data_IF_666909984757
#
_entry.id   IF_666909984757
#
_cell.length_a   1.000
_cell.length_b   1.000
_cell.length_c   1.000
_cell.angle_alpha   90.00
_cell.angle_beta   90.00
_cell.angle_gamma   90.00
#
_symmetry.space_group_name_H-M   'P 1'
#
loop_
_entity.id
_entity.type
_entity.pdbx_description
1 polymer ?
#
# COMPACT_ATOMS: atom_id res chain seq x y z
N UNK A 1 23.70 -41.47 -10.49
CA UNK A 1 23.49 -40.64 -9.48
C UNK A 1 23.56 -39.21 -10.11
N UNK A 2 22.38 -38.56 -9.39
CA UNK A 2 21.44 -37.06 -9.87
C UNK A 2 22.55 -35.89 -9.40
N UNK A 3 23.49 -35.75 -10.46
CA UNK A 3 23.55 -34.48 -10.62
C UNK A 3 22.96 -33.27 -10.16
N UNK A 4 23.70 -32.57 -9.02
CA UNK A 4 22.55 -31.17 -7.99
C UNK A 4 23.37 -29.95 -9.05
N UNK A 5 22.43 -29.32 -9.34
CA UNK A 5 22.79 -28.00 -10.38
C UNK A 5 22.83 -27.01 -8.86
N UNK A 6 24.01 -26.03 -9.15
CA UNK A 6 24.33 -24.99 -8.54
C UNK A 6 23.59 -23.92 -8.55
N UNK A 7 22.57 -23.66 -7.50
CA UNK A 7 21.60 -22.30 -7.87
C UNK A 7 23.18 -21.14 -7.36
N UNK A 8 22.76 -20.28 -8.53
CA UNK A 8 23.57 -19.32 -8.45
C UNK A 8 22.98 -18.07 -8.04
N UNK A 9 22.92 -17.76 -6.62
CA UNK A 9 22.82 -17.06 -5.81
C UNK A 9 23.70 -15.46 -6.24
N UNK A 10 23.17 -14.57 -6.99
CA UNK A 10 23.86 -13.54 -7.29
C UNK A 10 23.18 -12.60 -5.91
N UNK A 11 24.08 -12.48 -4.86
CA UNK A 11 24.53 -11.78 -4.33
C UNK A 11 25.64 -10.79 -4.10
N UNK A 12 25.33 -9.04 -4.31
CA UNK A 12 26.05 -8.49 -4.06
C UNK A 12 27.66 -8.30 -4.76
N UNK A 13 27.93 -8.15 -5.30
CA UNK A 13 29.08 -7.72 -6.17
C UNK A 13 29.42 -5.92 -5.43
N UNK A 14 30.22 -5.79 -4.32
CA UNK A 14 30.77 -5.16 -3.95
C UNK A 14 31.41 -3.77 -5.12
N UNK A 15 30.79 -2.50 -5.41
CA UNK A 15 31.67 -1.59 -6.74
C UNK A 15 31.25 -0.57 -6.10
N UNK A 16 32.88 -0.32 -6.01
CA UNK A 16 34.03 0.98 -6.01
C UNK A 16 33.18 2.52 -6.60
N UNK A 17 33.22 3.50 -5.90
CA UNK A 17 32.48 4.50 -6.05
C UNK A 17 32.19 5.13 -7.68
N UNK A 18 33.13 5.02 -8.34
CA UNK A 18 32.72 5.32 -9.74
C UNK A 18 32.12 4.27 -10.68
N UNK A 19 31.28 3.75 -9.72
CA UNK A 19 30.25 2.47 -10.90
C UNK A 19 28.16 3.02 -11.00
N UNK A 20 28.63 4.03 -10.58
CA UNK A 20 27.31 4.41 -10.54
C UNK A 20 26.35 4.87 -12.15
N UNK A 21 27.53 5.33 -12.85
CA UNK A 21 26.79 5.49 -13.61
C UNK A 21 26.22 4.53 -14.72
N UNK A 22 26.84 3.22 -14.87
CA UNK A 22 26.45 2.10 -15.99
C UNK A 22 26.09 1.06 -15.31
N UNK A 23 24.82 0.80 -14.19
CA UNK A 23 24.01 -0.07 -14.06
C UNK A 23 22.97 0.06 -14.61
N UNK A 24 22.31 -0.47 -15.41
CA UNK A 24 20.91 0.26 -16.49
C UNK A 24 20.59 -1.54 -16.16
N UNK A 25 20.42 -1.66 -15.00
CA UNK A 25 19.38 -3.44 -14.51
C UNK A 25 18.38 -2.50 -14.73
N UNK A 26 17.21 -3.19 -16.00
CA UNK A 26 16.16 -3.20 -15.81
C UNK A 26 15.37 -4.33 -15.20
N UNK A 27 15.07 -3.87 -13.84
CA UNK A 27 14.70 -4.26 -12.65
C UNK A 27 13.11 -4.62 -13.16
N UNK A 28 12.14 -5.30 -13.28
CA UNK A 28 10.99 -5.59 -14.02
C UNK A 28 10.39 -5.76 -12.62
N UNK A 29 9.74 -5.17 -11.58
CA UNK A 29 9.28 -5.67 -9.98
C UNK A 29 7.62 -5.99 -10.55
N UNK A 30 7.57 -6.21 -11.65
CA UNK A 30 6.06 -6.66 -11.78
C UNK A 30 5.99 -8.38 -11.19
N UNK A 31 6.72 -8.66 -10.98
CA UNK A 31 7.41 -10.27 -10.94
C UNK A 31 7.68 -10.50 -9.66
N UNK A 32 7.94 -9.79 -8.93
CA UNK A 32 8.19 -9.69 -7.80
C UNK A 32 7.07 -10.29 -6.97
N UNK A 33 7.31 -11.38 -5.90
CA UNK A 33 6.70 -12.09 -4.76
C UNK A 33 7.33 -12.32 -3.66
N UNK A 34 6.97 -12.40 -2.52
CA UNK A 34 7.22 -12.72 -1.69
C UNK A 34 6.15 -13.75 -0.95
N UNK A 35 6.38 -14.66 0.24
CA UNK A 35 5.67 -15.18 1.47
C UNK A 35 4.94 -14.15 2.10
N UNK A 36 3.17 -13.86 1.93
CA UNK A 36 2.59 -13.36 2.54
C UNK A 36 3.16 -13.37 4.01
N UNK A 37 2.80 -12.80 4.88
CA UNK A 37 2.95 -12.56 6.66
C UNK A 37 1.66 -13.85 7.39
N UNK A 38 1.34 -14.40 8.23
CA UNK A 38 1.17 -15.19 8.60
C UNK A 38 -0.66 -14.81 8.27
N UNK A 39 -0.65 -13.48 9.42
CA UNK A 39 -1.96 -13.00 9.01
C UNK A 39 -2.73 -13.02 7.92
N UNK A 40 -1.94 -12.86 6.70
CA UNK A 40 -3.15 -12.79 5.79
C UNK A 40 -2.96 -14.11 4.91
N UNK A 41 -2.67 -15.18 5.54
CA UNK A 41 -2.92 -16.50 5.12
C UNK A 41 -4.40 -17.11 4.50
N UNK A 42 -5.29 -16.30 5.76
CA UNK A 42 -6.87 -16.19 5.86
C UNK A 42 -7.33 -15.77 4.51
N UNK A 43 -6.84 -14.68 4.28
CA UNK A 43 -7.35 -13.68 3.04
C UNK A 43 -7.03 -14.42 1.82
N UNK A 44 -5.94 -15.41 1.47
CA UNK A 44 -5.57 -15.92 0.74
C UNK A 44 -6.13 -17.46 0.43
N UNK A 45 -6.45 -17.52 1.61
CA UNK A 45 -7.31 -19.10 1.59
C UNK A 45 -8.91 -18.78 1.17
N UNK A 46 -9.45 -17.76 1.55
CA UNK A 46 -10.87 -17.27 1.32
C UNK A 46 -11.16 -16.94 -0.74
N UNK A 47 -10.10 -16.74 -0.98
CA UNK A 47 -10.42 -16.38 -2.44
C UNK A 47 -10.45 -17.59 -3.58
N UNK A 48 -11.36 -17.31 -4.70
CA UNK A 48 -11.30 -18.36 -6.01
C UNK A 48 -9.97 -18.53 -6.64
N UNK A 49 -9.90 -19.59 -6.77
CA UNK A 49 -8.64 -19.75 -7.70
C UNK A 49 -8.11 -19.41 -8.51
N UNK A 50 -9.28 -18.44 -9.29
CA UNK A 50 -9.28 -17.61 -10.34
C UNK A 50 -8.47 -15.86 -9.53
N UNK A 51 -9.41 -15.46 -8.54
CA UNK A 51 -9.13 -14.69 -7.59
C UNK A 51 -7.34 -14.44 -7.31
N UNK A 52 -7.47 -15.78 -6.46
CA UNK A 52 -5.95 -15.63 -6.03
C UNK A 52 -4.86 -15.84 -7.43
N UNK A 53 -5.00 -16.33 -8.69
CA UNK A 53 -4.00 -16.31 -9.62
C UNK A 53 -3.88 -14.92 -9.81
N UNK A 54 -4.92 -14.02 -10.31
CA UNK A 54 -4.89 -12.58 -10.56
C UNK A 54 -3.96 -11.52 -9.47
N UNK A 55 -4.21 -12.26 -8.21
CA UNK A 55 -3.64 -11.56 -6.70
C UNK A 55 -1.78 -11.84 -6.75
N UNK A 56 -1.93 -12.95 -7.40
CA UNK A 56 -0.27 -13.91 -6.96
C UNK A 56 0.69 -13.24 -8.39
N UNK A 57 -0.21 -13.21 -9.85
CA UNK A 57 0.74 -13.25 -11.12
C UNK A 57 -0.62 -12.30 -11.98
N UNK A 58 -1.33 -11.77 -11.62
CA UNK A 58 -2.17 -10.44 -12.38
C UNK A 58 -2.10 -9.15 -12.64
N UNK A 59 -2.75 -8.39 -13.29
CA UNK A 59 -2.67 -6.94 -13.24
C UNK A 59 -2.27 -5.80 -11.71
N UNK A 60 -3.42 -6.84 -10.94
CA UNK A 60 -3.70 -6.01 -10.09
C UNK A 60 -2.14 -6.44 -8.95
N UNK A 61 -1.93 -7.64 -8.87
CA UNK A 61 -0.14 -7.68 -8.42
C UNK A 61 0.90 -7.18 -8.90
N UNK A 62 0.86 -6.87 -10.51
CA UNK A 62 2.02 -5.98 -10.70
C UNK A 62 1.93 -4.70 -10.37
N UNK A 63 0.70 -3.95 -10.08
CA UNK A 63 0.15 -2.31 -9.93
C UNK A 63 0.28 -2.72 -8.45
N UNK A 64 0.57 -3.74 -7.67
CA UNK A 64 0.66 -3.24 -6.25
C UNK A 64 1.77 -3.71 -6.05
N UNK A 65 3.27 -4.10 -6.66
CA UNK A 65 4.31 -4.38 -6.39
C UNK A 65 4.89 -3.14 -7.32
N UNK A 66 4.69 -2.79 -8.30
CA UNK A 66 5.47 -1.35 -8.96
C UNK A 66 5.55 -0.36 -8.05
N UNK A 67 3.85 0.12 -7.55
CA UNK A 67 3.39 1.40 -6.48
C UNK A 67 4.56 0.61 -5.28
N UNK A 68 4.48 -0.04 -4.53
CA UNK A 68 5.12 -0.27 -3.28
C UNK A 68 6.35 0.31 -3.48
N UNK A 69 7.24 -0.91 -4.66
CA UNK A 69 8.80 -0.07 -4.77
C UNK A 69 8.97 1.45 -4.90
N UNK A 70 7.68 2.10 -5.77
CA UNK A 70 8.20 3.48 -5.91
C UNK A 70 7.90 4.14 -5.04
N UNK A 71 7.84 3.66 -3.80
CA UNK A 71 6.79 4.76 -2.74
C UNK A 71 7.76 4.25 -1.59
N UNK A 72 8.25 2.94 -1.60
CA UNK A 72 9.13 2.29 -0.28
C UNK A 72 10.25 3.05 0.13
N UNK A 73 11.05 4.15 0.07
CA UNK A 73 11.32 4.71 0.76
C UNK A 73 11.14 6.14 1.25
N UNK A 74 9.84 6.02 1.69
CA UNK A 74 9.29 6.93 2.81
C UNK A 74 8.30 6.84 3.18
N UNK A 75 7.98 5.05 3.35
CA UNK A 75 7.15 4.41 4.49
C UNK A 75 7.34 4.88 5.69
N UNK A 76 6.74 5.13 6.53
CA UNK A 76 7.21 4.72 8.15
C UNK A 76 7.35 3.52 8.41
N UNK A 77 8.14 3.07 9.67
CA UNK A 77 7.95 1.78 10.09
C UNK A 77 6.53 1.57 10.96
N UNK A 78 5.95 0.46 10.51
CA UNK A 78 4.97 0.53 11.18
C UNK A 78 4.05 -0.89 10.97
N UNK A 79 4.87 -1.64 11.96
CA UNK A 79 4.65 -3.07 11.92
C UNK A 79 3.40 -3.88 12.75
N UNK A 80 3.03 -2.62 13.77
CA UNK A 80 1.66 -2.92 14.25
C UNK A 80 0.25 -3.20 13.00
N UNK A 81 0.67 -1.69 12.94
CA UNK A 81 -1.09 -1.49 11.72
C UNK A 81 -0.41 -2.46 10.79
N UNK A 82 0.28 -2.88 9.91
CA UNK A 82 0.40 -4.21 9.05
C UNK A 82 -0.12 -5.30 9.57
N UNK A 83 0.19 -5.57 10.79
CA UNK A 83 -0.79 -7.07 11.25
C UNK A 83 -1.92 -6.62 12.01
N UNK A 84 -2.33 -5.40 12.46
CA UNK A 84 -3.19 -5.26 12.57
C UNK A 84 -4.55 -4.63 11.62
N UNK A 85 -4.18 -4.65 10.75
CA UNK A 85 -4.93 -4.23 9.45
C UNK A 85 -5.35 -5.77 9.22
N UNK A 86 -5.33 -6.87 10.28
CA UNK A 86 -5.90 -7.92 9.35
C UNK A 86 -6.82 -8.24 10.58
N UNK A 87 -7.91 -9.00 10.41
CA UNK A 87 -8.79 -9.81 11.79
C UNK A 87 -7.68 -10.36 12.74
N UNK A 88 -7.80 -10.60 14.28
CA UNK A 88 -7.45 -10.76 15.14
C UNK A 88 -7.75 -12.97 14.96
N UNK A 89 -7.63 -13.40 15.74
CA UNK A 89 -7.18 -15.08 15.42
C UNK A 89 -8.34 -15.63 15.83
N UNK A 90 -9.51 -15.12 16.33
CA UNK A 90 -11.12 -14.99 16.70
C UNK A 90 -11.61 -15.33 15.16
N UNK A 91 -11.27 -15.20 13.95
CA UNK A 91 -12.03 -14.80 12.99
C UNK A 91 -12.44 -13.17 13.04
N UNK A 92 -12.21 -12.21 13.52
CA UNK A 92 -12.59 -11.03 13.49
C UNK A 92 -13.94 -10.59 12.97
N UNK A 93 -14.20 -9.25 12.48
CA UNK A 93 -15.98 -9.15 12.07
C UNK A 93 -16.03 -9.79 10.61
N UNK A 94 -14.67 -10.86 9.78
CA UNK A 94 -14.58 -10.39 8.47
C UNK A 94 -14.74 -12.30 8.28
N UNK A 95 -14.97 -12.95 9.20
CA UNK A 95 -15.49 -14.77 8.67
C UNK A 95 -15.94 -14.85 7.59
N UNK A 96 -17.25 -13.95 7.78
CA UNK A 96 -18.56 -14.08 6.58
C UNK A 96 -18.24 -13.62 5.13
N UNK A 97 -16.99 -13.21 5.48
CA UNK A 97 -16.76 -12.50 4.05
C UNK A 97 -15.56 -12.83 3.51
N UNK A 98 -15.97 -14.62 3.24
CA UNK A 98 -14.84 -15.36 2.64
C UNK A 98 -15.65 -15.49 1.04
N UNK A 99 -15.22 -14.78 0.08
CA UNK A 99 -15.73 -14.92 -0.98
C UNK A 99 -16.04 -13.52 -1.45
N UNK A 100 -15.77 -12.37 -0.50
CA UNK A 100 -15.46 -10.72 -1.06
C UNK A 100 -14.48 -10.82 -2.01
N UNK A 101 -14.54 -9.62 -2.80
CA UNK A 101 -13.01 -9.42 -3.95
C UNK A 101 -11.94 -8.95 -2.93
N UNK A 102 -11.22 -9.73 -2.16
CA UNK A 102 -9.80 -9.31 -1.34
C UNK A 102 -8.44 -9.08 -2.39
N UNK A 103 -8.87 -9.09 -3.49
CA UNK A 103 -7.86 -9.65 -4.82
C UNK A 103 -6.74 -8.71 -4.39
N UNK A 104 -7.11 -7.41 -3.81
CA UNK A 104 -5.88 -6.44 -4.05
C UNK A 104 -5.48 -6.29 -2.35
N UNK A 105 -5.71 -6.92 -1.78
CA UNK A 105 -5.49 -7.14 -0.21
C UNK A 105 -4.08 -8.47 -0.27
N UNK A 106 -4.88 -9.24 -1.15
CA UNK A 106 -3.93 -10.84 -1.54
C UNK A 106 -2.53 -10.12 -2.14
N UNK A 107 -2.98 -9.71 -3.27
CA UNK A 107 -1.71 -8.70 -4.16
C UNK A 107 -1.13 -8.32 -3.57
N UNK A 108 -1.15 -7.18 -2.46
CA UNK A 108 -0.26 -6.21 -1.51
C UNK A 108 0.26 -7.12 -0.75
N UNK A 109 -0.46 -7.83 0.02
CA UNK A 109 0.90 -9.18 0.76
C UNK A 109 1.93 -9.97 0.40
N UNK A 110 1.45 -10.05 -1.14
CA UNK A 110 2.45 -11.09 -2.01
C UNK A 110 3.08 -10.12 -2.42
N UNK A 111 3.29 -8.76 -2.34
CA UNK A 111 4.01 -8.05 -2.79
C UNK A 111 5.14 -7.55 -1.90
N UNK A 112 4.78 -7.40 -0.57
CA UNK A 112 5.38 -7.21 0.27
C UNK A 112 4.89 -6.08 1.62
N UNK A 113 5.43 -5.58 2.00
CA UNK A 113 5.13 -5.09 3.74
C UNK A 113 4.83 -3.35 2.79
N UNK A 114 5.50 -2.60 1.74
CA UNK A 114 5.77 -1.65 1.17
C UNK A 114 4.04 -1.67 0.52
N UNK A 115 3.77 -2.79 -0.03
CA UNK A 115 2.64 -2.98 -1.16
C UNK A 115 0.91 -2.96 0.05
N UNK A 116 1.24 -3.20 1.17
CA UNK A 116 0.18 -3.19 2.15
C UNK A 116 0.23 -1.57 2.57
N UNK A 117 1.18 -0.85 2.80
CA UNK A 117 1.14 0.43 3.01
C UNK A 117 0.36 1.60 1.62
N UNK A 118 0.79 0.26 0.80
CA UNK A 118 0.05 1.71 -0.93
C UNK A 118 -1.68 1.11 -0.40
N UNK A 119 -1.90 0.00 0.02
CA UNK A 119 -3.49 -0.57 -0.06
C UNK A 119 -4.04 0.54 0.70
N UNK A 120 -3.36 0.46 1.98
CA UNK A 120 -3.76 1.92 2.55
C UNK A 120 -3.95 2.92 2.34
N UNK A 121 -3.16 3.75 1.46
CA UNK A 121 -2.77 4.61 0.84
C UNK A 121 -4.39 4.50 -0.09
N UNK A 122 -4.47 3.32 -0.85
CA UNK A 122 -5.44 3.56 -1.84
C UNK A 122 -7.09 3.27 -1.27
N UNK A 123 -7.05 2.69 0.06
CA UNK A 123 -8.24 2.72 0.90
C UNK A 123 -8.89 4.39 0.98
N UNK A 124 -7.59 4.88 1.72
CA UNK A 124 -8.07 6.49 1.77
C UNK A 124 -8.52 7.14 0.46
N UNK A 125 -7.93 7.09 -0.40
CA UNK A 125 -7.95 7.79 -1.67
C UNK A 125 -9.34 7.54 -2.34
N UNK A 126 -9.88 5.96 -2.27
CA UNK A 126 -10.91 5.62 -2.83
C UNK A 126 -12.45 5.94 -1.82
N UNK A 127 -12.02 6.37 -0.50
CA UNK A 127 -13.22 6.69 0.20
C UNK A 127 -12.97 8.33 -0.12
N UNK A 128 -12.26 8.70 -0.02
CA UNK A 128 -12.41 10.28 -0.16
C UNK A 128 -13.21 11.24 -1.30
N UNK A 129 -12.65 10.41 -2.64
CA UNK A 129 -12.88 10.87 -3.72
C UNK A 129 -13.25 9.74 -4.72
N UNK A 130 -14.10 10.17 -5.63
CA UNK A 130 -14.61 9.29 -6.98
C UNK A 130 -13.53 8.70 -7.74
N UNK A 131 -14.28 7.81 -8.23
CA UNK A 131 -12.88 6.75 -9.20
C UNK A 131 -12.15 7.60 -10.19
N UNK A 132 -12.88 8.46 -10.60
CA UNK A 132 -12.08 9.36 -11.84
C UNK A 132 -10.91 10.59 -10.81
N UNK A 133 -11.18 10.74 -9.89
CA UNK A 133 -10.85 11.96 -9.30
C UNK A 133 -9.66 10.61 -8.63
N UNK A 134 -9.62 9.91 -7.82
CA UNK A 134 -9.06 8.81 -7.40
C UNK A 134 -7.86 8.31 -8.24
N UNK A 135 -7.85 8.12 -9.45
CA UNK A 135 -7.29 7.47 -10.49
C UNK A 135 -6.18 9.00 -11.12
N UNK A 136 -6.89 10.41 -10.94
CA UNK A 136 -6.12 10.93 -11.39
C UNK A 136 -5.13 11.82 -9.97
N UNK A 137 -5.52 11.85 -8.95
CA UNK A 137 -5.00 11.98 -7.83
C UNK A 137 -3.60 10.77 -7.60
N UNK A 138 -3.64 9.24 -8.03
CA UNK A 138 -2.81 8.95 -8.14
C UNK A 138 -1.79 8.89 -9.66
N UNK A 139 -2.20 9.29 -10.36
CA UNK A 139 -1.38 9.49 -11.45
C UNK A 139 -0.11 10.73 -11.01
N UNK A 140 -0.60 11.49 -10.74
CA UNK A 140 -0.33 12.88 -10.26
C UNK A 140 0.73 12.62 -9.07
N UNK A 141 0.21 11.29 -7.91
CA UNK A 141 1.58 11.22 -7.49
C UNK A 141 2.26 10.47 -7.67
N UNK A 142 2.46 9.77 -8.82
CA UNK A 142 3.35 8.33 -9.12
C UNK A 142 4.07 9.99 -10.15
N UNK A 143 4.06 10.88 -10.47
CA UNK A 143 4.33 11.38 -11.69
C UNK A 143 5.50 12.29 -10.72
N UNK A 144 4.65 12.64 -9.73
CA UNK A 144 5.68 13.76 -8.85
C UNK A 144 6.73 12.90 -7.92
N UNK A 145 6.31 11.96 -7.32
CA UNK A 145 7.17 10.73 -6.70
C UNK A 145 8.40 10.57 -7.77
N UNK A 146 7.89 10.38 -9.04
CA UNK A 146 9.19 9.70 -9.63
C UNK A 146 10.15 11.14 -10.25
N UNK A 147 9.61 11.97 -10.10
CA UNK A 147 10.36 13.42 -10.19
C UNK A 147 11.12 13.61 -8.87
N UNK A 148 10.65 13.27 -8.11
CA UNK A 148 11.68 13.37 -6.70
C UNK A 148 12.42 12.53 -6.77
N UNK A 149 12.56 11.24 -7.02
CA UNK A 149 13.82 10.12 -7.31
C UNK A 149 14.54 10.39 -8.04
N UNK A 150 14.86 11.42 -9.44
CA UNK A 150 15.37 11.80 -10.45
C UNK A 150 15.95 13.34 -9.98
N UNK A 151 15.61 14.05 -8.92
CA UNK A 151 15.82 14.94 -8.88
C UNK A 151 16.85 14.84 -7.42
N UNK A 152 16.78 13.80 -6.73
CA UNK A 152 17.71 13.34 -5.92
C UNK A 152 18.86 12.76 -6.65
N UNK A 153 18.59 11.71 -8.01
CA UNK A 153 20.19 11.76 -8.41
C UNK A 153 20.42 12.99 -9.13
N UNK A 154 19.94 13.91 -10.20
CA UNK A 154 20.56 15.04 -10.22
C UNK A 154 21.28 15.85 -9.37
N UNK A 155 20.87 15.75 -7.96
CA UNK A 155 21.68 16.66 -6.66
C UNK A 155 22.89 15.63 -6.49
N UNK A 156 22.83 14.81 -7.03
CA UNK A 156 24.17 13.54 -6.39
C UNK A 156 24.23 13.13 -5.33
N UNK A 157 22.85 12.90 -4.66
CA UNK A 157 22.39 12.36 -3.62
C UNK A 157 22.75 10.48 -4.01
N UNK A 158 22.88 10.16 -3.12
CA UNK A 158 23.05 8.17 -2.95
C UNK A 158 21.41 8.23 -3.38
N UNK A 159 20.75 7.92 -4.26
CA UNK A 159 19.48 7.16 -4.51
C UNK A 159 19.49 5.45 -4.40
N UNK A 160 18.58 4.67 -3.69
CA UNK A 160 18.59 3.53 -3.38
C UNK A 160 18.34 3.09 -4.93
N UNK A 161 19.09 1.82 -5.63
CA UNK A 161 19.05 1.01 -6.76
C UNK A 161 17.52 0.89 -7.34
N UNK A 162 17.10 0.31 -6.13
CA UNK A 162 15.54 -0.10 -6.55
C UNK A 162 14.12 1.01 -6.77
N UNK A 163 14.72 2.24 -5.86
CA UNK A 163 13.66 3.17 -6.30
C UNK A 163 14.04 3.93 -7.26
N UNK A 164 15.21 4.03 -8.31
CA UNK A 164 15.81 4.14 -9.48
C UNK A 164 15.36 3.66 -10.54
N UNK A 165 15.26 1.81 -10.43
CA UNK A 165 14.30 1.00 -11.21
C UNK A 165 13.04 0.83 -11.45
N UNK A 166 12.07 1.56 -9.66
CA UNK A 166 10.67 1.66 -10.19
C UNK A 166 10.19 3.03 -10.80
N UNK A 167 11.00 4.09 -10.51
CA UNK A 167 10.96 5.57 -11.34
C UNK A 167 10.93 5.23 -12.93
N UNK A 168 11.70 4.21 -13.20
CA UNK A 168 11.66 3.71 -14.65
C UNK A 168 10.37 3.02 -15.28
N UNK A 169 10.02 2.44 -14.64
CA UNK A 169 8.95 1.84 -14.90
C UNK A 169 6.83 2.26 -15.12
N UNK A 170 6.74 2.05 -16.02
CA UNK A 170 5.58 2.47 -16.33
C UNK A 170 4.51 1.76 -16.00
N UNK A 171 3.17 2.74 -14.95
CA UNK A 171 1.91 2.55 -14.81
C UNK A 171 0.99 3.49 -15.26
N UNK A 172 0.16 2.66 -16.03
CA UNK A 172 -0.66 3.32 -16.74
C UNK A 172 -2.20 3.96 -16.18
N UNK A 173 -2.57 4.88 -16.73
CA UNK A 173 -3.81 5.50 -15.91
C UNK A 173 -5.07 3.76 -15.93
N UNK A 174 -5.02 2.50 -16.89
CA UNK A 174 -5.97 2.17 -16.88
C UNK A 174 -5.15 0.99 -15.59
N UNK A 175 -4.54 0.80 -15.35
CA UNK A 175 -3.34 -0.02 -14.25
C UNK A 175 -4.40 0.20 -13.05
N UNK A 176 -4.34 1.87 -12.54
CA UNK A 176 -4.34 2.21 -11.63
C UNK A 176 -6.16 3.05 -11.26
N UNK A 177 -6.87 2.76 -12.50
CA UNK A 177 -8.15 2.53 -12.48
C UNK A 177 -8.79 1.48 -11.70
N UNK A 178 -7.58 -0.08 -12.40
CA UNK A 178 -8.08 -1.00 -11.96
C UNK A 178 -7.96 -1.53 -10.63
N UNK A 179 -6.81 -1.09 -10.53
CA UNK A 179 -6.22 -0.91 -8.87
C UNK A 179 -7.30 -0.48 -7.95
N UNK A 180 -7.73 0.75 -8.14
CA UNK A 180 -9.24 1.71 -6.98
C UNK A 180 -10.37 1.12 -7.27
N UNK A 181 -10.63 0.35 -8.44
CA UNK A 181 -11.44 -0.94 -8.69
C UNK A 181 -11.91 -1.68 -7.63
N UNK A 182 -10.55 -2.64 -8.05
CA UNK A 182 -10.57 -3.31 -6.75
C UNK A 182 -10.63 -3.27 -5.72
N UNK A 183 -10.16 -1.65 -4.90
CA UNK A 183 -10.25 -2.06 -3.16
C UNK A 183 -11.43 -1.12 -3.11
N UNK A 184 -12.39 -0.43 -3.82
CA UNK A 184 -13.57 -0.02 -3.86
C UNK A 184 -14.07 -1.49 -3.56
N UNK A 185 -14.20 -2.11 -4.24
CA UNK A 185 -14.91 -3.53 -4.03
C UNK A 185 -14.88 -3.94 -2.96
N UNK A 186 -13.46 -4.18 -2.17
CA UNK A 186 -13.05 -4.84 -0.53
C UNK A 186 -13.86 -3.66 -0.25
N UNK A 187 -13.74 -2.72 0.36
CA UNK A 187 -14.47 -1.44 1.02
C UNK A 187 -15.76 -1.32 1.04
N UNK A 188 -16.55 -1.75 0.13
CA UNK A 188 -17.82 -1.84 0.21
C UNK A 188 -18.55 -3.08 0.69
N UNK A 189 -17.79 -3.97 1.11
CA UNK A 189 -17.93 -5.26 1.62
C UNK A 189 -17.41 -4.76 2.90
N UNK A 190 -16.04 -4.56 3.28
CA UNK A 190 -16.20 -4.34 4.54
C UNK A 190 -16.90 -2.98 5.24
N UNK A 191 -17.18 -2.06 4.58
CA UNK A 191 -18.50 -1.48 5.35
C UNK A 191 -19.63 -2.23 5.74
N UNK A 192 -19.97 -2.92 4.97
CA UNK A 192 -21.31 -3.97 5.09
C UNK A 192 -21.05 -4.75 6.56
N UNK A 193 -19.61 -5.63 6.41
CA UNK A 193 -19.37 -6.38 7.18
C UNK A 193 -19.17 -5.67 8.65
N UNK A 194 -18.75 -4.65 8.71
CA UNK A 194 -18.63 -3.55 9.70
C UNK A 194 -19.83 -2.58 10.23
N UNK A 195 -20.70 -2.19 9.42
CA UNK A 195 -22.28 -1.44 9.39
C UNK A 195 -22.05 -0.63 10.58
N UNK A 196 -22.22 -1.54 11.73
CA UNK A 196 -22.51 -0.75 13.02
C UNK A 196 -21.32 0.26 13.85
N UNK A 197 -20.08 -0.52 13.56
CA UNK A 197 -18.65 0.49 13.72
C UNK A 197 -17.98 1.41 12.70
N UNK A 198 -18.48 1.14 11.41
CA UNK A 198 -18.46 2.39 10.32
C UNK A 198 -19.47 3.36 10.08
N UNK A 199 -20.60 3.30 10.85
CA UNK A 199 -22.01 4.38 11.04
C UNK A 199 -21.62 5.10 12.21
N UNK A 200 -21.28 4.40 13.24
CA UNK A 200 -21.02 4.79 14.51
C UNK A 200 -19.46 6.53 13.83
N UNK A 201 -18.34 5.60 13.64
CA UNK A 201 -17.11 6.41 13.54
C UNK A 201 -17.23 7.46 12.60
N UNK A 202 -18.68 7.26 11.24
CA UNK A 202 -19.04 8.26 10.68
C UNK A 202 -19.64 9.30 11.29
N UNK A 203 -20.54 8.66 11.83
CA UNK A 203 -21.24 9.61 13.01
C UNK A 203 -20.44 10.95 13.60
N UNK A 204 -19.37 10.37 14.71
CA UNK A 204 -18.53 10.76 15.34
C UNK A 204 -17.89 11.68 14.28
N UNK A 205 -17.10 11.18 13.31
CA UNK A 205 -16.52 12.28 12.84
C UNK A 205 -17.05 13.44 11.41
N UNK A 206 -18.62 13.19 11.89
CA UNK A 206 -19.27 14.14 10.94
C UNK A 206 -19.48 15.34 12.20
N UNK A 207 -19.61 15.08 13.61
CA UNK A 207 -19.73 16.12 14.76
C UNK A 207 -18.43 16.73 15.45
N UNK A 208 -17.26 16.15 15.04
CA UNK A 208 -16.20 16.56 15.35
C UNK A 208 -15.40 17.69 14.41
N UNK A 209 -15.49 18.96 15.57
CA UNK A 209 -14.36 20.28 14.31
C UNK A 209 -13.18 19.74 14.48
N UNK A 210 -12.44 19.14 13.71
CA UNK A 210 -11.13 18.84 13.02
C UNK A 210 -11.00 19.45 11.93
N UNK A 211 -9.99 20.43 11.28
CA UNK A 211 -9.54 20.74 10.00
C UNK A 211 -8.69 19.51 9.40
N UNK A 212 -8.79 19.85 8.11
CA UNK A 212 -7.35 19.10 6.92
C UNK A 212 -6.14 19.89 7.57
N UNK A 213 -5.29 19.30 7.45
CA UNK A 213 -4.15 20.25 6.69
C UNK A 213 -4.16 20.23 5.75
N UNK A 214 -4.24 21.82 4.80
CA UNK A 214 -4.39 21.74 3.96
C UNK A 214 -2.88 22.82 3.34
N UNK A 215 -2.00 22.60 3.64
CA UNK A 215 -0.45 23.10 2.82
C UNK A 215 -0.13 22.62 1.92
N UNK A 216 0.58 22.90 0.86
CA UNK A 216 1.45 22.33 -0.13
C UNK A 216 0.43 21.85 -1.63
N UNK A 217 1.55 21.01 -1.93
CA UNK A 217 0.86 20.19 -3.23
C UNK A 217 -0.17 19.15 -3.13
N UNK A 218 -0.45 18.29 -4.05
CA UNK A 218 -1.82 17.51 -3.76
C UNK A 218 -0.55 16.36 -3.54
N UNK A 219 0.73 16.48 -3.83
CA UNK A 219 1.51 15.23 -3.28
C UNK A 219 1.36 15.14 -1.63
N UNK A 220 2.17 16.75 -1.83
CA UNK A 220 2.72 16.99 -0.12
C UNK A 220 1.27 16.30 1.23
N UNK A 221 0.23 17.13 0.36
CA UNK A 221 -1.23 16.64 1.35
C UNK A 221 -1.39 15.60 1.21
N UNK A 222 -1.32 14.75 0.35
CA UNK A 222 -2.00 13.36 0.22
C UNK A 222 -1.16 12.25 0.63
N UNK A 223 0.28 12.73 0.91
CA UNK A 223 1.37 11.59 1.46
C UNK A 223 1.78 12.05 2.68
N UNK A 224 1.65 13.31 3.16
CA UNK A 224 1.58 13.76 4.80
C UNK A 224 0.61 13.16 5.69
N UNK A 225 -0.75 13.27 4.64
CA UNK A 225 -1.90 12.51 5.44
C UNK A 225 -2.10 11.07 5.98
N UNK A 226 -1.76 10.24 4.79
CA UNK A 226 -1.36 9.14 4.68
C UNK A 226 -0.18 8.76 5.51
N UNK A 227 0.90 9.33 5.58
CA UNK A 227 2.32 8.78 6.60
C UNK A 227 1.88 9.31 8.03
N UNK A 228 1.28 10.21 8.37
CA UNK A 228 1.04 10.67 9.76
C UNK A 228 -0.27 9.45 10.48
N UNK A 229 -1.58 9.61 9.29
CA UNK A 229 -2.39 9.04 9.73
C UNK A 229 -1.66 7.30 10.46
N UNK A 230 -0.81 6.55 9.12
CA UNK A 230 -0.04 5.58 9.48
C UNK A 230 0.64 5.27 11.22
N UNK A 231 1.50 6.00 11.33
CA UNK A 231 2.60 6.75 12.39
C UNK A 231 1.18 6.64 13.17
N UNK A 232 0.52 7.38 13.74
CA UNK A 232 -0.37 7.75 14.48
C UNK A 232 -1.12 6.42 15.15
N UNK A 233 -1.64 5.57 14.06
CA UNK A 233 -2.49 4.05 14.28
C UNK A 233 -1.47 3.06 14.75
N UNK A 234 -0.09 3.10 14.25
CA UNK A 234 0.96 2.79 14.49
C UNK A 234 0.83 2.87 16.34
N UNK A 235 1.51 4.00 16.52
CA UNK A 235 1.26 4.68 18.04
C UNK A 235 0.04 4.40 18.74
N UNK A 236 -0.90 3.95 18.38
CA UNK A 236 -1.73 3.80 19.29
C UNK A 236 -2.13 2.12 19.20
N UNK A 237 -1.81 1.42 18.51
CA UNK A 237 -1.98 0.46 18.71
C UNK A 237 -0.89 -0.46 19.28
N UNK A 238 0.39 0.75 19.70
CA UNK A 238 1.67 0.82 20.71
C UNK A 238 1.31 1.08 22.26
N UNK A 239 -0.42 1.02 22.62
CA UNK A 239 -0.84 1.80 23.82
C UNK A 239 -0.51 2.73 23.96
N UNK A 240 -0.01 3.85 23.17
CA UNK A 240 0.84 5.33 23.26
C UNK A 240 -0.56 6.25 23.33
N UNK A 241 -1.14 6.92 24.16
CA UNK A 241 -1.92 7.99 24.16
C UNK A 241 -1.80 9.12 22.77
N UNK A 242 -2.60 9.45 22.09
CA UNK A 242 -2.31 10.22 20.48
C UNK A 242 -3.54 11.32 20.90
N UNK A 243 -3.12 12.33 20.33
CA UNK A 243 -4.17 13.11 20.06
C UNK A 243 -4.13 13.49 18.84
N UNK A 244 -5.21 13.23 17.74
CA UNK A 244 -6.04 13.91 16.62
C UNK A 244 -6.07 15.26 16.15
N UNK A 245 -5.37 15.59 15.71
CA UNK A 245 -5.38 16.98 15.49
C UNK A 245 -5.47 17.44 14.14
N UNK A 246 -5.52 16.33 13.18
CA UNK A 246 -5.80 16.53 11.56
C UNK A 246 -7.17 15.56 11.13
N UNK A 247 -8.04 16.05 10.25
CA UNK A 247 -9.34 14.90 10.16
C UNK A 247 -8.85 14.08 9.33
N UNK A 248 -7.46 13.72 8.55
CA UNK A 248 -7.19 13.07 7.86
C UNK A 248 -6.92 11.97 8.15
N UNK A 249 -6.26 11.43 9.78
CA UNK A 249 -5.87 10.40 10.87
C UNK A 249 -7.65 10.19 11.06
N UNK A 250 -8.72 10.63 11.36
CA UNK A 250 -10.46 9.98 11.06
C UNK A 250 -10.44 9.44 9.93
N UNK A 251 -10.23 10.16 8.67
CA UNK A 251 -10.44 9.53 7.90
C UNK A 251 -9.46 8.24 7.38
N UNK A 252 -8.54 7.78 7.62
CA UNK A 252 -7.82 7.08 7.63
C UNK A 252 -8.40 5.62 8.11
N UNK A 253 -8.38 6.23 9.84
CA UNK A 253 -8.89 5.01 10.23
C UNK A 253 -10.57 4.45 10.04
N UNK A 254 -11.54 5.20 9.05
CA UNK A 254 -12.48 4.92 8.46
C UNK A 254 -12.16 4.56 7.72
N UNK A 255 -10.96 4.69 6.69
CA UNK A 255 -10.72 3.78 5.51
C UNK A 255 -10.58 2.79 5.57
N UNK A 256 -9.78 2.45 6.35
CA UNK A 256 -8.67 1.06 7.02
C UNK A 256 -9.57 0.17 7.58
N UNK A 257 -10.67 0.32 8.13
CA UNK A 257 -11.88 -0.28 8.88
C UNK A 257 -11.37 -1.08 10.29
N UNK A 258 -9.97 -0.42 10.99
CA UNK A 258 -9.55 -0.19 12.13
C UNK A 258 -10.13 0.25 13.36
N UNK A 259 -11.19 0.09 13.58
CA UNK A 259 -12.19 0.70 15.25
C UNK A 259 -11.69 -0.02 16.58
N UNK A 260 -11.07 1.12 17.05
CA UNK A 260 -11.02 1.01 18.75
C UNK A 260 -12.03 -0.08 19.03
#
# INVERSE_FOLDING_TARGET
>A
MASLGKIANSLVSVANENTVALVNLNVDFSVFRCHPSPEYLAVGSALTTKRKHEAENGAIHATACKLGFLFHQILPDTPKLLQAYEGTEDDGPFRAFIGADCTSIWAAATSGPASICILLLACMLSNAWDAKTATSIWAELIEQRKRNIWAQTESNKIVHPHSLAAAKQDISRAELANWDASVRSWQRRANTAMGLQHIQLKLIMDNIRIPYSTTGSTFEKVTTAWIRSMEVVERLLNNLPQEVSDRAILLAIHSWHIYP
#
